data_IF_731313119185
#
_entry.id   IF_731313119185
#
_cell.length_a   1.000
_cell.length_b   1.000
_cell.length_c   1.000
_cell.angle_alpha   90.00
_cell.angle_beta   90.00
_cell.angle_gamma   90.00
#
_symmetry.space_group_name_H-M   'P 1'
#
loop_
_entity.id
_entity.type
_entity.pdbx_description
1 polymer ?
#
# COMPACT_ATOMS: atom_id res chain seq x y z
N UNK A 1 53.04 -36.59 -20.46
CA UNK A 1 52.07 -36.35 -19.84
C UNK A 1 52.17 -35.55 -18.59
N UNK A 2 51.41 -34.06 -19.23
CA UNK A 2 51.27 -32.94 -18.64
C UNK A 2 49.72 -32.62 -17.88
N UNK A 3 49.57 -31.80 -17.19
CA UNK A 3 50.34 -30.91 -16.03
C UNK A 3 49.88 -30.65 -14.97
N UNK A 4 51.38 -30.42 -13.76
CA UNK A 4 50.87 -30.25 -12.58
C UNK A 4 50.12 -28.67 -12.83
N UNK A 5 48.64 -28.75 -11.70
CA UNK A 5 47.77 -27.65 -11.61
C UNK A 5 48.87 -26.95 -10.43
N UNK A 6 50.01 -26.16 -10.44
CA UNK A 6 50.77 -25.62 -8.97
C UNK A 6 49.80 -25.31 -7.98
N UNK A 7 49.25 -25.93 -6.92
CA UNK A 7 48.77 -25.17 -5.62
C UNK A 7 49.67 -23.60 -5.20
N UNK A 8 49.15 -22.74 -5.08
CA UNK A 8 49.41 -21.81 -4.50
C UNK A 8 49.97 -21.73 -3.72
N UNK A 9 51.17 -21.88 -3.59
CA UNK A 9 52.08 -22.48 -1.79
C UNK A 9 52.24 -20.86 -1.70
N UNK A 10 51.48 -20.67 -0.42
CA UNK A 10 51.54 -19.05 0.19
C UNK A 10 53.11 -19.65 0.94
N UNK A 11 54.09 -18.86 0.73
CA UNK A 11 55.62 -18.92 1.65
C UNK A 11 55.24 -18.17 3.29
N UNK A 12 54.51 -18.93 4.15
CA UNK A 12 55.06 -18.39 5.11
C UNK A 12 56.09 -17.73 5.72
N UNK A 13 55.82 -16.45 5.54
CA UNK A 13 56.65 -14.96 5.68
C UNK A 13 56.13 -14.20 5.41
N UNK A 14 56.79 -13.00 5.65
CA UNK A 14 55.80 -11.60 5.82
C UNK A 14 55.25 -11.09 4.28
N UNK A 15 55.78 -11.53 2.74
CA UNK A 15 55.04 -11.51 1.62
C UNK A 15 53.73 -12.46 1.82
N UNK A 16 53.63 -12.93 1.93
CA UNK A 16 52.30 -14.36 2.22
C UNK A 16 51.57 -13.38 3.15
N UNK A 17 51.82 -12.62 3.81
CA UNK A 17 51.01 -12.25 4.90
C UNK A 17 50.55 -10.34 4.25
N UNK A 18 51.38 -9.84 3.30
CA UNK A 18 51.22 -8.86 2.72
C UNK A 18 49.83 -9.45 1.61
N UNK A 19 49.79 -10.14 1.15
CA UNK A 19 48.89 -10.46 -0.06
C UNK A 19 47.70 -10.81 0.38
N UNK A 20 47.71 -12.28 1.70
CA UNK A 20 46.51 -12.42 2.88
C UNK A 20 45.61 -10.77 2.96
N UNK A 21 46.64 -9.94 3.47
CA UNK A 21 46.26 -8.81 3.76
C UNK A 21 45.17 -7.98 2.96
N UNK A 22 46.34 -8.13 1.76
CA UNK A 22 45.52 -6.88 0.49
C UNK A 22 44.35 -7.62 -0.23
N UNK A 23 44.65 -8.46 0.00
CA UNK A 23 42.85 -9.47 -0.63
C UNK A 23 41.42 -9.26 0.54
N UNK A 24 42.14 -9.34 1.22
CA UNK A 24 41.07 -9.25 2.83
C UNK A 24 40.62 -7.78 2.75
N UNK A 25 41.13 -6.61 2.70
CA UNK A 25 41.21 -5.10 2.32
C UNK A 25 40.83 -4.96 1.06
N UNK A 26 40.92 -6.13 0.41
CA UNK A 26 39.91 -5.84 -1.11
C UNK A 26 38.40 -6.07 -1.35
N UNK A 27 38.27 -7.38 -0.63
CA UNK A 27 37.07 -7.92 -0.27
C UNK A 27 36.67 -6.99 0.53
N UNK A 28 36.28 -6.25 1.96
CA UNK A 28 36.19 -5.31 2.69
C UNK A 28 35.56 -4.48 1.99
N UNK A 29 36.64 -3.73 1.58
CA UNK A 29 36.21 -2.17 0.14
C UNK A 29 35.13 -2.21 -0.61
N UNK A 30 34.88 -3.41 -1.58
CA UNK A 30 34.05 -4.21 -2.23
C UNK A 30 32.74 -4.31 -1.70
N UNK A 31 33.00 -5.20 -0.19
CA UNK A 31 31.19 -5.17 0.55
C UNK A 31 30.83 -4.32 0.93
N UNK A 32 31.71 -3.26 1.53
CA UNK A 32 31.43 -1.35 1.89
C UNK A 32 30.89 -0.67 0.81
N UNK A 33 31.19 -1.06 -0.44
CA UNK A 33 31.11 -0.14 -1.89
C UNK A 33 29.67 -0.84 -1.87
N UNK A 34 29.12 -2.22 -2.10
CA UNK A 34 28.12 -2.34 -2.66
C UNK A 34 27.48 -2.50 -1.32
N UNK A 35 27.26 -2.16 0.18
CA UNK A 35 26.69 -1.54 0.98
C UNK A 35 25.75 -0.80 0.44
N UNK A 36 27.11 0.54 0.45
CA UNK A 36 26.55 1.99 0.42
C UNK A 36 26.09 2.13 -0.91
N UNK A 37 26.01 1.72 -2.33
CA UNK A 37 25.07 1.47 -3.43
C UNK A 37 24.19 0.88 -2.95
N UNK A 38 23.68 -0.22 -2.09
CA UNK A 38 22.16 -0.63 -1.91
C UNK A 38 21.55 0.75 -0.96
N UNK A 39 21.90 0.81 -0.01
CA UNK A 39 21.23 1.80 0.75
C UNK A 39 21.28 3.26 0.04
N UNK A 40 22.16 3.51 -1.06
CA UNK A 40 21.94 4.94 -1.65
C UNK A 40 20.43 4.36 -2.61
N UNK A 41 20.57 3.23 -3.33
CA UNK A 41 19.47 2.99 -4.19
C UNK A 41 18.17 3.06 -2.95
N UNK A 42 18.08 2.43 -1.77
CA UNK A 42 16.99 2.03 -1.23
C UNK A 42 17.11 3.76 -0.59
N UNK A 43 17.23 4.51 -0.34
CA UNK A 43 17.06 6.14 -0.43
C UNK A 43 16.99 6.39 -1.13
N UNK A 44 17.48 6.60 -2.73
CA UNK A 44 16.79 7.27 -3.94
C UNK A 44 15.27 6.67 -4.23
N UNK A 45 14.94 5.48 -4.08
CA UNK A 45 13.56 5.10 -3.96
C UNK A 45 12.25 5.52 -3.00
N UNK A 46 13.31 5.84 -1.84
CA UNK A 46 12.35 6.46 -0.42
C UNK A 46 11.80 7.72 -0.88
N UNK A 47 12.91 8.29 -1.47
CA UNK A 47 12.66 10.01 -2.50
C UNK A 47 11.82 9.75 -3.26
N UNK A 48 11.90 9.15 -4.16
CA UNK A 48 11.17 8.53 -5.61
C UNK A 48 9.67 8.81 -5.36
N UNK A 49 9.34 7.48 -3.46
CA UNK A 49 7.80 7.55 -4.00
C UNK A 49 7.48 9.02 -3.30
N UNK A 50 7.80 9.26 -2.13
CA UNK A 50 7.54 11.14 -1.80
C UNK A 50 7.03 12.13 -2.42
N UNK A 51 8.34 12.28 -3.50
CA UNK A 51 8.16 13.34 -4.30
C UNK A 51 6.64 12.93 -5.51
N UNK A 52 6.74 11.16 -5.80
CA UNK A 52 5.61 10.89 -6.62
C UNK A 52 4.24 11.23 -5.87
N UNK A 53 4.14 10.70 -4.31
CA UNK A 53 3.49 10.55 -3.71
C UNK A 53 2.75 12.13 -3.60
N UNK A 54 3.56 13.08 -3.68
CA UNK A 54 3.16 14.33 -2.89
C UNK A 54 2.71 14.91 -4.46
N UNK A 55 3.50 14.99 -5.68
CA UNK A 55 2.68 15.46 -7.03
C UNK A 55 1.48 14.49 -7.31
N UNK A 56 1.24 13.31 -7.20
CA UNK A 56 -0.39 12.68 -7.64
C UNK A 56 -1.12 13.72 -6.54
N UNK A 57 -1.05 13.60 -5.12
CA UNK A 57 -1.77 14.47 -3.98
C UNK A 57 -2.24 15.85 -4.34
N UNK A 58 -1.04 16.45 -5.22
CA UNK A 58 -1.34 18.23 -5.83
C UNK A 58 -2.70 18.46 -6.87
N UNK A 59 -1.60 16.91 -7.43
CA UNK A 59 -2.68 17.04 -8.68
C UNK A 59 -4.19 16.56 -8.90
N UNK A 60 -4.62 15.39 -7.79
CA UNK A 60 -5.49 15.09 -7.27
C UNK A 60 -6.97 16.79 -6.92
N UNK A 61 -6.08 17.56 -5.92
CA UNK A 61 -6.14 18.34 -5.20
C UNK A 61 -7.08 19.38 -6.44
N UNK A 62 -5.92 19.72 -7.20
CA UNK A 62 -6.45 20.30 -8.70
C UNK A 62 -7.33 19.89 -9.42
N UNK A 63 -7.01 18.43 -10.12
CA UNK A 63 -8.08 18.15 -11.05
C UNK A 63 -9.43 17.69 -10.71
N UNK A 64 -9.58 17.24 -9.12
CA UNK A 64 -10.85 17.04 -8.45
C UNK A 64 -11.35 15.69 -9.50
N UNK A 65 -10.98 14.11 -9.36
CA UNK A 65 -11.28 13.36 -9.62
C UNK A 65 -12.83 12.68 -9.94
N UNK A 66 -12.90 12.47 -11.04
CA UNK A 66 -14.72 12.37 -11.05
C UNK A 66 -14.76 11.04 -11.00
N UNK A 67 -15.35 10.37 -9.96
CA UNK A 67 -15.81 8.98 -10.13
C UNK A 67 -16.94 8.97 -11.17
N UNK A 68 -16.96 7.46 -11.80
CA UNK A 68 -17.96 7.16 -12.32
C UNK A 68 -19.60 7.07 -11.07
N UNK A 69 -20.91 7.56 -11.21
CA UNK A 69 -21.49 7.05 -10.17
C UNK A 69 -22.49 5.95 -10.74
N UNK A 70 -22.50 4.78 -9.52
CA UNK A 70 -23.53 3.80 -10.05
C UNK A 70 -24.46 3.63 -8.58
N UNK A 71 -25.45 3.50 -8.98
CA UNK A 71 -26.53 3.10 -8.02
C UNK A 71 -26.25 1.72 -7.48
N UNK A 72 -26.71 1.55 -6.14
CA UNK A 72 -26.14 0.73 -4.96
C UNK A 72 -26.93 -1.16 -5.84
N UNK A 73 -28.19 -0.37 -6.12
CA UNK A 73 -28.90 -1.20 -6.98
C UNK A 73 -28.52 -2.08 -8.65
N UNK A 74 -27.44 -1.38 -9.03
CA UNK A 74 -27.15 -1.98 -10.30
C UNK A 74 -25.45 -2.44 -9.82
N UNK A 75 -24.89 -2.46 -8.66
CA UNK A 75 -24.20 -3.29 -8.07
C UNK A 75 -24.00 -4.74 -8.22
N UNK A 76 -22.59 -5.26 -8.16
CA UNK A 76 -22.81 -6.89 -8.20
C UNK A 76 -23.48 -7.18 -7.04
N UNK A 77 -24.37 -8.39 -6.31
CA UNK A 77 -25.05 -9.04 -5.19
C UNK A 77 -24.23 -8.63 -3.95
N UNK A 78 -23.24 -9.71 -4.13
CA UNK A 78 -22.17 -9.42 -2.97
C UNK A 78 -21.34 -7.77 -2.54
N UNK A 79 -21.52 -7.10 -3.47
CA UNK A 79 -21.33 -5.91 -3.12
C UNK A 79 -23.09 -5.35 -2.20
N UNK A 80 -23.71 -5.31 -2.68
CA UNK A 80 -25.10 -5.00 -2.47
C UNK A 80 -25.35 -5.35 -0.84
N UNK A 81 -24.92 -6.99 -0.96
CA UNK A 81 -25.77 -7.58 0.83
C UNK A 81 -24.17 -7.11 1.74
N UNK A 82 -22.83 -6.69 1.27
CA UNK A 82 -22.02 -6.26 2.05
C UNK A 82 -22.59 -4.62 2.19
N UNK A 83 -23.01 -3.69 1.54
CA UNK A 83 -23.43 -2.40 2.04
C UNK A 83 -24.56 -2.75 3.13
N UNK A 84 -25.79 -3.44 2.42
CA UNK A 84 -26.51 -3.45 3.40
C UNK A 84 -26.25 -3.75 5.11
N UNK A 85 -25.41 -5.39 4.67
CA UNK A 85 -24.55 -5.71 6.22
C UNK A 85 -24.25 -4.49 7.57
N UNK A 86 -23.25 -3.70 6.15
CA UNK A 86 -23.25 -2.38 6.85
C UNK A 86 -23.89 -1.42 7.66
N UNK A 87 -24.35 -1.47 6.79
CA UNK A 87 -25.38 -0.05 7.33
C UNK A 87 -26.26 -1.07 8.09
N UNK A 88 -26.93 -1.83 8.77
CA UNK A 88 -27.45 -2.55 9.12
C UNK A 88 -26.59 -2.32 10.97
N UNK A 89 -25.66 -2.84 10.25
CA UNK A 89 -24.37 -2.79 11.41
C UNK A 89 -24.12 -1.07 12.01
N UNK A 90 -24.64 0.07 11.68
CA UNK A 90 -24.54 1.59 11.84
C UNK A 90 -23.02 1.72 11.32
N UNK A 91 -22.48 0.99 10.48
CA UNK A 91 -20.99 0.52 10.16
C UNK A 91 -19.97 1.09 10.85
N UNK A 92 -20.05 0.54 12.11
CA UNK A 92 -19.55 -0.04 13.69
C UNK A 92 -17.96 -1.03 12.71
N UNK A 93 -16.65 -0.55 13.54
CA UNK A 93 -15.89 -1.50 13.55
C UNK A 93 -15.79 -3.11 13.71
N UNK A 94 -15.02 -3.52 12.81
CA UNK A 94 -14.98 -5.05 12.84
C UNK A 94 -13.65 -5.74 12.64
N UNK A 95 -13.56 -6.65 13.45
CA UNK A 95 -11.65 -7.54 13.26
C UNK A 95 -11.90 -8.82 12.33
N UNK A 96 -13.51 -8.96 11.50
CA UNK A 96 -13.65 -10.31 10.95
C UNK A 96 -13.17 -11.38 11.76
N UNK A 97 -13.47 -12.79 11.33
CA UNK A 97 -13.68 -13.85 12.16
C UNK A 97 -11.80 -14.49 11.59
N UNK A 98 -11.55 -15.30 12.84
CA UNK A 98 -10.19 -15.84 12.13
C UNK A 98 -10.47 -16.94 11.15
N UNK A 99 -9.59 -17.11 10.37
CA UNK A 99 -9.98 -18.01 9.42
C UNK A 99 -11.00 -17.14 8.16
N UNK A 100 -11.45 -16.13 8.37
CA UNK A 100 -12.29 -15.40 7.50
C UNK A 100 -12.46 -13.48 7.67
N UNK A 101 -10.94 -13.02 7.48
CA UNK A 101 -10.91 -11.97 7.50
C UNK A 101 -11.02 -10.35 6.80
N UNK A 102 -12.15 -10.31 7.17
CA UNK A 102 -13.09 -9.78 6.34
C UNK A 102 -13.27 -8.30 7.55
N UNK A 103 -12.26 -7.35 7.12
CA UNK A 103 -12.10 -5.74 8.56
C UNK A 103 -13.07 -4.90 7.81
N UNK A 104 -13.56 -4.26 9.00
CA UNK A 104 -14.31 -3.23 8.92
C UNK A 104 -14.42 -1.69 9.83
N UNK A 105 -14.55 -0.45 9.30
CA UNK A 105 -14.66 0.64 10.05
C UNK A 105 -13.37 0.74 10.54
N UNK A 106 -11.65 0.26 9.96
CA UNK A 106 -10.78 0.61 10.10
C UNK A 106 -10.53 2.56 9.42
N UNK A 107 -9.65 3.24 9.74
CA UNK A 107 -9.29 4.76 9.24
C UNK A 107 -8.50 4.46 8.16
N UNK A 108 -8.93 5.38 7.08
CA UNK A 108 -8.38 5.05 5.67
C UNK A 108 -7.74 6.57 5.37
N UNK A 109 -6.96 6.63 5.33
CA UNK A 109 -6.24 8.08 5.50
C UNK A 109 -6.64 9.37 4.48
N UNK A 110 -6.79 8.72 2.89
CA UNK A 110 -6.57 9.75 2.05
C UNK A 110 -5.54 10.11 1.86
N UNK A 111 -4.64 9.30 1.64
CA UNK A 111 -3.40 9.82 2.18
C UNK A 111 -2.55 11.25 0.54
N UNK A 112 -3.10 10.64 -0.82
CA UNK A 112 -2.81 11.26 -1.79
C UNK A 112 -3.67 11.77 -2.02
N UNK A 113 -5.16 12.39 -1.45
CA UNK A 113 -6.26 13.16 -1.93
C UNK A 113 -7.26 12.02 -2.95
N UNK A 114 -7.27 11.13 -3.20
CA UNK A 114 -7.74 10.42 -4.58
C UNK A 114 -9.28 10.87 -4.17
N UNK A 115 -9.83 10.82 -3.12
CA UNK A 115 -11.19 11.09 -2.64
C UNK A 115 -11.45 12.46 -1.81
N UNK A 116 -12.90 13.36 -2.22
CA UNK A 116 -13.02 14.58 -1.28
C UNK A 116 -12.51 14.64 -0.21
N UNK A 117 -11.45 15.77 -0.15
CA UNK A 117 -11.31 16.08 1.66
C UNK A 117 -12.06 16.60 2.22
N UNK A 118 -12.53 17.48 1.71
CA UNK A 118 -14.00 18.39 2.32
C UNK A 118 -15.07 18.05 1.61
N UNK A 119 -16.48 18.34 2.54
CA UNK A 119 -17.97 18.50 2.22
C UNK A 119 -17.94 19.49 0.94
N UNK A 120 -19.18 19.45 1.08
CA UNK A 120 -19.87 20.53 -0.10
C UNK A 120 -20.10 21.97 0.96
N UNK A 121 -19.80 21.80 2.08
CA UNK A 121 -19.89 23.13 3.26
C UNK A 121 -18.50 23.45 3.78
N UNK A 122 -17.76 22.38 3.24
CA UNK A 122 -16.30 23.12 3.44
C UNK A 122 -15.83 22.10 4.92
N UNK A 123 -16.48 21.48 5.61
CA UNK A 123 -15.92 20.20 6.56
C UNK A 123 -15.10 18.88 5.98
N UNK A 124 -13.91 19.00 7.11
CA UNK A 124 -13.08 18.01 6.59
C UNK A 124 -13.80 16.79 6.48
N UNK A 125 -13.96 15.76 5.74
CA UNK A 125 -13.91 14.19 5.38
C UNK A 125 -13.32 13.35 6.09
N UNK A 126 -13.56 12.20 7.26
CA UNK A 126 -12.51 11.32 7.75
C UNK A 126 -13.07 10.10 7.34
N UNK A 127 -12.29 9.15 6.14
CA UNK A 127 -12.83 7.66 5.25
C UNK A 127 -12.01 6.60 6.22
N UNK A 128 -13.28 5.64 6.65
CA UNK A 128 -13.34 4.27 6.63
C UNK A 128 -13.00 3.21 5.55
N UNK A 129 -12.70 2.28 5.69
CA UNK A 129 -12.56 1.12 4.93
C UNK A 129 -13.13 0.09 5.12
N UNK A 130 -14.29 -0.69 4.60
CA UNK A 130 -15.02 -1.97 4.60
C UNK A 130 -14.99 -2.42 3.98
N UNK A 131 -14.02 -4.14 4.18
CA UNK A 131 -13.81 -5.61 2.99
C UNK A 131 -14.94 -5.90 2.14
N UNK A 132 -15.12 -6.31 1.30
CA UNK A 132 -16.40 -6.72 0.81
C UNK A 132 -15.64 -8.65 0.40
N UNK A 133 -14.40 -8.29 -0.04
CA UNK A 133 -14.24 -9.77 -0.68
C UNK A 133 -13.19 -10.77 0.49
N UNK A 134 -12.69 -11.98 0.26
CA UNK A 134 -11.94 -12.77 0.88
C UNK A 134 -10.85 -12.62 -0.79
N UNK A 135 -9.63 -12.86 -0.27
CA UNK A 135 -8.43 -13.10 -1.20
C UNK A 135 -8.61 -14.78 -1.69
N UNK A 136 -8.84 -14.45 -3.15
CA UNK A 136 -8.95 -16.06 -3.89
C UNK A 136 -8.00 -17.18 -3.60
N UNK A 137 -6.85 -17.24 -3.00
CA UNK A 137 -5.64 -17.66 -2.76
C UNK A 137 -5.18 -17.95 -1.66
N UNK A 138 -5.66 -17.05 -0.48
CA UNK A 138 -5.07 -17.11 0.72
C UNK A 138 -5.99 -17.04 1.81
N UNK A 139 -5.81 -16.90 2.86
CA UNK A 139 -6.66 -16.52 3.94
C UNK A 139 -6.41 -14.97 4.40
N UNK A 140 -6.28 -13.89 3.40
CA UNK A 140 -6.27 -12.58 3.12
C UNK A 140 -7.62 -12.15 2.82
N UNK A 141 -7.33 -10.69 2.94
CA UNK A 141 -8.54 -9.63 2.71
C UNK A 141 -8.18 -9.61 1.24
N UNK A 142 -9.46 -9.57 0.40
CA UNK A 142 -9.65 -9.51 -1.09
C UNK A 142 -8.64 -7.89 -1.59
N UNK A 143 -9.27 -7.68 -2.97
CA UNK A 143 -8.71 -6.42 -3.15
C UNK A 143 -10.26 -5.23 -3.09
N UNK A 144 -11.39 -5.70 -2.74
CA UNK A 144 -12.53 -4.80 -2.69
C UNK A 144 -12.71 -4.38 -1.29
N UNK A 145 -13.30 -3.43 -1.60
CA UNK A 145 -13.51 -2.27 -0.30
C UNK A 145 -14.62 -1.06 -0.81
N UNK A 146 -15.49 -1.17 0.53
CA UNK A 146 -16.48 0.23 0.50
C UNK A 146 -15.60 1.32 1.42
N UNK A 147 -15.50 2.20 0.57
CA UNK A 147 -15.14 3.47 1.49
C UNK A 147 -15.90 4.30 2.01
N UNK A 148 -16.13 4.95 3.48
CA UNK A 148 -17.47 5.67 3.61
C UNK A 148 -16.49 7.21 4.27
N UNK A 149 -17.18 8.22 3.97
CA UNK A 149 -16.82 9.39 4.51
C UNK A 149 -18.16 9.23 5.87
N UNK A 150 -17.61 9.98 6.81
CA UNK A 150 -17.79 10.30 8.15
C UNK A 150 -17.57 11.97 8.23
N UNK A 151 -18.06 12.62 8.88
CA UNK A 151 -18.30 13.85 10.11
C UNK A 151 -17.10 13.73 11.20
N UNK A 152 -16.82 14.71 11.33
CA UNK A 152 -15.81 14.91 12.53
C UNK A 152 -16.42 14.01 13.60
N UNK A 153 -17.75 14.41 13.88
CA UNK A 153 -18.43 13.63 14.69
C UNK A 153 -19.18 12.09 14.78
N UNK A 154 -18.45 11.91 13.82
CA UNK A 154 -18.82 10.17 13.11
C UNK A 154 -19.57 9.83 12.45
N UNK A 155 -20.62 10.95 12.26
CA UNK A 155 -22.21 10.64 11.54
C UNK A 155 -21.46 10.09 9.80
N UNK A 156 -21.87 9.22 9.57
CA UNK A 156 -21.72 8.57 8.15
C UNK A 156 -22.56 9.86 6.85
N UNK A 157 -21.54 9.89 6.15
CA UNK A 157 -21.74 11.31 5.08
C UNK A 157 -22.35 10.09 3.66
N UNK A 158 -23.63 9.97 3.31
CA UNK A 158 -24.12 8.96 2.39
C UNK A 158 -23.70 9.86 1.39
N UNK A 159 -23.62 11.35 0.44
CA UNK A 159 -22.74 11.75 -0.40
C UNK A 159 -21.27 11.00 -0.45
N UNK A 160 -20.19 10.30 0.64
CA UNK A 160 -19.51 10.19 0.34
C UNK A 160 -18.82 8.96 0.17
N UNK A 161 -19.50 7.59 -0.75
CA UNK A 161 -19.71 6.39 -0.25
C UNK A 161 -18.98 5.86 -1.89
N UNK A 162 -18.33 5.39 -1.75
CA UNK A 162 -17.02 5.16 -2.59
C UNK A 162 -17.19 3.38 -2.88
N UNK A 163 -17.13 2.80 -4.07
CA UNK A 163 -16.66 1.42 -4.00
C UNK A 163 -14.97 1.54 -4.88
N UNK A 164 -14.49 0.49 -4.06
CA UNK A 164 -12.95 -0.09 -4.71
C UNK A 164 -13.06 -1.23 -5.45
N UNK A 165 -12.88 -1.60 -6.54
CA UNK A 165 -12.10 -3.17 -7.32
C UNK A 165 -11.44 -3.74 -6.88
N UNK A 166 -10.39 -2.84 -6.64
CA UNK A 166 -8.91 -3.44 -6.95
C UNK A 166 -8.15 -2.55 -6.13
N UNK A 167 -8.56 -2.17 -4.48
CA UNK A 167 -7.53 -1.64 -3.47
C UNK A 167 -7.15 -0.54 -3.85
N UNK A 168 -8.15 0.45 -3.69
CA UNK A 168 -7.95 1.69 -3.65
C UNK A 168 -7.26 2.62 -4.87
N UNK A 169 -7.24 1.87 -6.45
CA UNK A 169 -6.35 2.08 -7.36
C UNK A 169 -7.89 2.92 -8.52
N UNK A 170 -9.18 2.34 -8.60
CA UNK A 170 -9.79 3.01 -9.43
C UNK A 170 -11.29 3.26 -8.13
N UNK A 171 -12.10 4.46 -8.23
CA UNK A 171 -13.04 4.35 -7.22
C UNK A 171 -14.71 4.31 -8.43
N UNK A 172 -15.85 4.01 -8.04
CA UNK A 172 -17.07 3.91 -8.01
C UNK A 172 -17.64 4.90 -7.01
N UNK A 173 -18.27 5.87 -7.35
CA UNK A 173 -19.11 6.83 -6.30
C UNK A 173 -20.59 5.86 -6.35
N UNK A 174 -20.86 5.04 -5.09
CA UNK A 174 -21.75 4.88 -4.73
C UNK A 174 -23.09 5.70 -4.45
N UNK A 175 -24.35 5.32 -4.98
CA UNK A 175 -25.84 6.10 -4.92
C UNK A 175 -26.60 4.90 -4.28
N UNK A 176 -26.70 5.53 -2.69
CA UNK A 176 -27.69 4.07 -2.20
C UNK A 176 -29.04 4.27 -2.38
N UNK A 177 -29.41 4.92 -2.99
CA UNK A 177 -30.98 5.59 -3.09
C UNK A 177 -31.64 6.97 -2.68
#
# INVERSE_FOLDING_TARGET
>A
MGGWTAGVGIKAGAEGAKVAIRWASKKLTTRTLKLRNTQNKITIQQYEYKITKYITRSTNRVAKPKYPKQSLSQMPQHVRARYEERVANNWKRSKGRTGKRLEAGKDWQNDIAQLPTKDKQGNPIFYKEHDISIASHTNGRGAERIVVGHSQDGNVLYDYIYYTPNHYNDFIHLIPK
#
